data_IF_360986688028
#
_entry.id   IF_360986688028
#
_cell.length_a   1.000
_cell.length_b   1.000
_cell.length_c   1.000
_cell.angle_alpha   90.00
_cell.angle_beta   90.00
_cell.angle_gamma   90.00
#
_symmetry.space_group_name_H-M   'P 1'
#
loop_
_entity.id
_entity.type
_entity.pdbx_description
1 polymer ?
#
# COMPACT_ATOMS: atom_id res chain seq x y z
N UNK A 1 -14.32 -18.91 -26.03
CA UNK A 1 -14.41 -17.48 -26.61
C UNK A 1 -12.85 -16.54 -26.65
N UNK A 2 -12.24 -16.68 -27.80
CA UNK A 2 -11.24 -16.46 -28.65
C UNK A 2 -10.07 -16.90 -29.07
N UNK A 3 -9.59 -17.52 -30.11
CA UNK A 3 -8.51 -18.13 -30.36
C UNK A 3 -7.39 -17.52 -29.49
N UNK A 4 -6.87 -18.51 -29.10
CA UNK A 4 -5.36 -17.85 -28.44
C UNK A 4 -4.70 -18.71 -29.19
N UNK A 5 -3.22 -17.84 -30.19
CA UNK A 5 -2.01 -18.53 -30.78
C UNK A 5 -1.04 -18.47 -30.25
N UNK A 6 -0.48 -20.01 -29.79
CA UNK A 6 0.79 -20.00 -28.85
C UNK A 6 1.26 -20.95 -28.94
N UNK A 7 2.41 -21.43 -28.73
CA UNK A 7 3.38 -22.63 -29.01
C UNK A 7 3.79 -22.91 -27.90
N UNK A 8 3.06 -23.02 -26.99
CA UNK A 8 3.31 -23.56 -25.39
C UNK A 8 2.30 -24.26 -25.07
N UNK A 9 2.93 -25.50 -25.10
CA UNK A 9 1.71 -26.54 -24.42
C UNK A 9 2.02 -26.95 -22.92
N UNK A 10 2.91 -26.63 -22.20
CA UNK A 10 2.93 -26.93 -20.79
C UNK A 10 3.51 -25.83 -19.98
N UNK A 11 3.30 -25.60 -18.85
CA UNK A 11 3.43 -24.45 -17.46
C UNK A 11 3.48 -24.64 -16.36
N UNK A 12 5.20 -25.05 -15.84
CA UNK A 12 5.43 -25.40 -14.84
C UNK A 12 5.71 -23.67 -13.36
N UNK A 13 5.07 -24.05 -12.79
CA UNK A 13 5.24 -22.63 -11.51
C UNK A 13 5.90 -23.62 -10.26
N UNK A 14 6.52 -22.79 -10.36
CA UNK A 14 8.04 -23.31 -8.96
C UNK A 14 8.07 -22.00 -8.22
N UNK A 15 7.38 -22.07 -6.62
CA UNK A 15 7.48 -20.80 -5.93
C UNK A 15 8.39 -20.66 -5.08
N UNK A 16 9.28 -19.81 -5.71
CA UNK A 16 10.98 -19.60 -5.52
C UNK A 16 10.85 -18.11 -4.38
N UNK A 17 10.56 -18.32 -2.98
CA UNK A 17 10.35 -17.48 -2.03
C UNK A 17 11.37 -15.92 -2.22
N UNK A 18 12.67 -16.64 -2.15
CA UNK A 18 14.28 -15.56 -1.61
C UNK A 18 14.08 -15.43 -3.44
N UNK A 19 14.25 -14.06 -3.30
CA UNK A 19 14.25 -12.91 -4.75
C UNK A 19 15.55 -13.68 -5.55
N UNK A 20 16.86 -13.01 -4.74
CA UNK A 20 18.02 -13.28 -5.36
C UNK A 20 18.51 -14.98 -5.97
N UNK A 21 17.74 -15.98 -5.23
CA UNK A 21 17.51 -17.55 -6.00
C UNK A 21 16.64 -17.66 -6.97
N UNK A 22 15.45 -16.45 -7.08
CA UNK A 22 14.82 -16.32 -8.26
C UNK A 22 15.77 -16.02 -9.46
N UNK A 23 16.22 -14.78 -9.51
CA UNK A 23 17.02 -14.02 -10.69
C UNK A 23 18.25 -14.98 -10.61
N UNK A 24 19.36 -16.31 -9.85
CA UNK A 24 19.97 -16.84 -9.97
C UNK A 24 19.61 -17.90 -10.86
N UNK A 25 18.45 -18.50 -10.88
CA UNK A 25 17.70 -19.93 -11.35
C UNK A 25 17.18 -19.47 -12.81
N UNK A 26 17.16 -18.12 -12.99
CA UNK A 26 16.36 -17.45 -14.43
C UNK A 26 17.77 -17.34 -15.16
N UNK A 27 19.02 -16.70 -14.23
CA UNK A 27 20.30 -16.48 -14.90
C UNK A 27 21.05 -17.80 -15.66
N UNK A 28 20.78 -18.54 -14.84
CA UNK A 28 20.88 -20.34 -15.12
C UNK A 28 20.55 -20.93 -15.99
N UNK A 29 19.07 -20.64 -16.28
CA UNK A 29 18.50 -20.97 -17.13
C UNK A 29 17.77 -22.15 -16.56
N UNK A 30 17.87 -22.30 -14.92
CA UNK A 30 16.55 -23.13 -14.24
C UNK A 30 15.12 -22.88 -14.39
N UNK A 31 15.15 -21.80 -14.72
CA UNK A 31 13.91 -21.56 -14.80
C UNK A 31 13.70 -20.12 -16.62
N UNK A 32 12.70 -20.66 -16.89
CA UNK A 32 12.76 -19.22 -18.54
C UNK A 32 12.08 -18.10 -18.21
N UNK A 33 11.23 -17.65 -16.93
CA UNK A 33 10.50 -16.74 -16.71
C UNK A 33 10.33 -16.29 -14.92
N UNK A 34 10.74 -15.11 -14.62
CA UNK A 34 10.47 -14.58 -13.30
C UNK A 34 9.12 -13.77 -12.72
N UNK A 35 8.66 -13.69 -12.92
CA UNK A 35 7.61 -12.77 -12.19
C UNK A 35 8.06 -11.90 -11.01
N UNK A 36 7.89 -10.64 -10.64
CA UNK A 36 7.98 -10.22 -9.82
C UNK A 36 9.79 -9.53 -9.41
N UNK A 37 10.44 -9.76 -10.69
CA UNK A 37 11.69 -9.32 -10.09
C UNK A 37 12.18 -8.50 -9.66
N UNK A 38 12.83 -8.55 -8.78
CA UNK A 38 13.96 -7.23 -7.58
C UNK A 38 14.08 -6.14 -8.87
N UNK A 39 13.96 -5.32 -8.59
CA UNK A 39 13.87 -3.59 -8.85
C UNK A 39 15.68 -3.40 -9.55
N UNK A 40 16.56 -3.84 -8.15
CA UNK A 40 17.96 -3.43 -8.08
C UNK A 40 18.21 -4.80 -8.79
N UNK A 41 18.06 -6.04 -9.70
CA UNK A 41 19.01 -6.67 -10.62
C UNK A 41 18.41 -6.75 -12.11
N UNK A 42 17.09 -5.55 -12.49
CA UNK A 42 16.74 -5.98 -13.76
C UNK A 42 17.66 -5.12 -14.89
N UNK A 43 18.81 -4.16 -14.25
CA UNK A 43 19.96 -4.28 -14.96
C UNK A 43 20.89 -4.99 -15.47
N UNK A 44 21.55 -6.16 -14.55
CA UNK A 44 21.60 -7.17 -14.81
C UNK A 44 21.16 -8.30 -15.34
N UNK A 45 20.29 -8.32 -15.38
CA UNK A 45 19.29 -9.45 -16.22
C UNK A 45 19.12 -8.87 -17.16
N UNK A 46 18.40 -7.79 -17.69
CA UNK A 46 18.99 -6.89 -19.14
C UNK A 46 20.16 -7.27 -20.34
N UNK A 47 20.86 -6.85 -19.18
CA UNK A 47 22.23 -6.95 -19.92
C UNK A 47 23.11 -8.50 -20.12
N UNK A 48 22.52 -9.38 -19.38
CA UNK A 48 22.44 -11.20 -19.82
C UNK A 48 22.36 -11.41 -21.28
N UNK A 49 23.05 -12.28 -21.73
CA UNK A 49 22.81 -12.80 -23.40
C UNK A 49 21.57 -13.47 -23.34
N UNK A 50 20.91 -13.69 -24.16
CA UNK A 50 18.95 -13.80 -23.83
C UNK A 50 18.18 -13.78 -23.16
N UNK A 51 18.60 -12.58 -22.21
CA UNK A 51 17.39 -12.29 -21.52
C UNK A 51 16.86 -11.39 -21.88
N UNK A 52 15.33 -10.91 -21.55
CA UNK A 52 14.48 -9.64 -21.61
C UNK A 52 14.17 -9.26 -20.20
N UNK A 53 13.57 -7.95 -20.03
CA UNK A 53 12.87 -7.52 -19.14
C UNK A 53 11.81 -6.57 -19.91
N UNK A 54 10.55 -7.34 -19.50
CA UNK A 54 9.21 -6.35 -19.73
C UNK A 54 9.02 -6.01 -18.45
N UNK A 55 8.44 -4.74 -18.56
CA UNK A 55 7.59 -3.96 -17.23
C UNK A 55 6.39 -3.32 -17.56
N UNK A 56 5.33 -3.18 -16.96
CA UNK A 56 4.23 -2.68 -17.34
C UNK A 56 3.86 -1.99 -15.59
N UNK A 57 2.73 -1.26 -15.48
CA UNK A 57 2.71 -0.94 -14.73
C UNK A 57 1.23 -1.89 -13.43
N UNK A 58 1.79 -2.29 -12.42
CA UNK A 58 0.29 -3.41 -11.64
C UNK A 58 -0.68 -2.37 -11.09
N UNK A 59 -2.02 -3.26 -11.71
CA UNK A 59 -3.45 -2.63 -11.02
C UNK A 59 -2.80 -2.61 -9.77
N UNK A 60 -2.21 -2.48 -8.58
CA UNK A 60 -2.28 -2.14 -7.28
C UNK A 60 -1.64 -1.13 -6.84
N UNK A 61 -1.91 -0.42 -5.87
CA UNK A 61 -1.74 0.83 -4.70
C UNK A 61 -1.03 -0.23 -3.56
N UNK A 62 0.02 0.19 -3.00
CA UNK A 62 0.52 0.16 -1.51
C UNK A 62 0.40 0.90 -1.13
N UNK A 63 -0.48 1.20 0.21
CA UNK A 63 0.23 1.49 1.59
C UNK A 63 -0.16 1.26 2.73
N UNK A 64 0.16 2.43 3.68
CA UNK A 64 0.10 1.92 5.38
C UNK A 64 -0.98 2.29 6.06
N UNK A 65 -1.73 1.42 6.83
CA UNK A 65 -2.84 1.27 7.61
C UNK A 65 -1.98 1.24 8.53
N UNK A 66 -3.48 2.54 9.18
CA UNK A 66 -3.12 2.64 11.27
C UNK A 66 -4.97 2.91 11.65
N UNK A 67 -4.26 2.05 12.81
CA UNK A 67 -6.08 1.35 13.43
C UNK A 67 -6.43 2.67 13.90
N UNK A 68 -7.47 3.21 14.07
CA UNK A 68 -8.20 4.30 14.30
C UNK A 68 -9.12 4.17 15.79
N UNK A 69 -9.48 2.72 15.84
CA UNK A 69 -10.47 2.25 16.82
C UNK A 69 -9.97 1.87 18.21
N UNK A 70 -8.84 1.27 18.14
CA UNK A 70 -8.17 0.67 19.53
C UNK A 70 -8.08 1.73 20.40
N UNK A 71 -8.36 1.69 22.12
CA UNK A 71 -8.34 2.87 22.87
C UNK A 71 -6.50 3.01 23.01
N UNK A 72 -5.86 2.02 23.01
CA UNK A 72 -4.13 1.95 23.42
C UNK A 72 -3.84 1.18 22.02
N UNK A 73 -2.24 1.80 21.36
CA UNK A 73 -1.47 0.73 20.65
C UNK A 73 -1.18 -0.15 21.51
N UNK A 74 -1.37 -1.79 20.30
CA UNK A 74 -0.55 -2.66 21.10
C UNK A 74 0.94 -2.59 21.20
N UNK A 75 1.71 -2.15 20.51
CA UNK A 75 2.96 -1.92 20.02
C UNK A 75 2.66 0.01 20.20
N UNK A 76 4.02 -0.06 21.71
CA UNK A 76 4.56 1.79 21.94
C UNK A 76 4.39 1.67 23.20
N UNK A 77 4.56 3.18 23.62
CA UNK A 77 4.60 3.33 24.65
C UNK A 77 3.71 5.08 25.28
N UNK A 78 2.76 5.45 24.19
CA UNK A 78 1.65 6.30 24.43
C UNK A 78 0.81 6.43 25.49
N UNK A 79 0.30 5.17 26.06
CA UNK A 79 -0.94 4.85 26.93
C UNK A 79 -1.95 5.05 26.05
N UNK A 80 -2.25 5.59 25.18
CA UNK A 80 -3.37 5.95 24.23
C UNK A 80 -3.02 5.37 22.62
N UNK A 81 -3.77 5.76 21.79
CA UNK A 81 -3.85 5.22 20.29
C UNK A 81 -3.88 6.54 19.34
N UNK A 82 -2.76 7.14 19.02
CA UNK A 82 -2.37 8.77 18.50
C UNK A 82 -3.27 8.71 16.82
N UNK A 83 -3.23 7.68 16.59
CA UNK A 83 -4.09 7.06 15.72
C UNK A 83 -5.04 7.15 15.05
N UNK A 84 -5.85 8.02 16.52
CA UNK A 84 -7.07 8.43 16.48
C UNK A 84 -7.71 9.60 16.13
N UNK A 85 -6.58 11.06 16.16
CA UNK A 85 -6.18 12.08 15.47
C UNK A 85 -5.78 12.34 14.51
N UNK A 86 -6.72 12.89 13.33
CA UNK A 86 -6.26 12.98 12.25
C UNK A 86 -5.04 13.78 11.86
N UNK A 87 -4.18 14.74 12.84
CA UNK A 87 -3.48 15.49 12.44
C UNK A 87 -2.36 14.88 12.93
N UNK A 88 -2.86 13.77 13.34
CA UNK A 88 -1.24 12.79 13.67
C UNK A 88 -1.10 12.12 12.41
N UNK A 89 -2.42 11.22 11.84
CA UNK A 89 -2.00 10.61 10.66
C UNK A 89 -1.41 11.15 9.16
N UNK A 90 -2.10 12.56 9.33
CA UNK A 90 -1.34 13.40 8.03
C UNK A 90 -0.13 14.05 8.30
N UNK A 91 0.27 14.21 9.61
CA UNK A 91 1.98 14.08 10.28
C UNK A 91 2.72 12.83 9.61
N UNK A 92 2.26 11.67 9.39
CA UNK A 92 3.12 10.71 9.53
C UNK A 92 3.06 10.68 7.79
N UNK A 93 1.91 10.82 7.30
CA UNK A 93 1.92 10.90 6.02
C UNK A 93 2.61 12.43 4.81
N UNK A 94 2.91 13.33 5.24
CA UNK A 94 3.68 14.27 5.19
C UNK A 94 5.46 14.07 5.57
N UNK A 95 5.54 13.30 6.35
CA UNK A 95 6.57 13.00 6.83
C UNK A 95 7.45 12.18 6.03
N UNK A 96 6.59 10.96 5.06
CA UNK A 96 7.17 10.54 3.96
C UNK A 96 7.21 11.17 2.58
N UNK A 97 8.65 10.55 2.34
CA UNK A 97 9.32 11.36 1.11
C UNK A 97 9.21 9.86 0.16
N UNK A 98 7.59 10.41 -0.74
CA UNK A 98 7.15 9.10 -1.56
C UNK A 98 7.86 9.42 -3.05
N UNK A 99 8.32 10.52 -3.38
CA UNK A 99 9.49 10.80 -4.34
C UNK A 99 10.85 10.16 -3.89
N UNK A 100 10.99 10.16 -2.93
CA UNK A 100 12.87 9.53 -2.17
C UNK A 100 12.52 8.05 -2.33
N UNK A 101 11.70 7.41 -2.34
CA UNK A 101 10.89 6.05 -2.21
C UNK A 101 10.89 6.06 -3.82
N UNK A 102 10.52 6.53 -4.62
CA UNK A 102 10.20 5.95 -5.92
C UNK A 102 11.42 5.83 -6.52
N UNK A 103 12.26 7.03 -6.53
CA UNK A 103 13.57 7.37 -7.08
C UNK A 103 14.46 6.35 -6.64
N UNK A 104 14.88 5.72 -4.91
CA UNK A 104 16.13 5.55 -4.95
C UNK A 104 15.78 3.81 -3.84
N UNK A 105 14.38 3.88 -3.70
CA UNK A 105 14.08 2.39 -3.42
C UNK A 105 13.22 1.21 -4.17
N UNK A 106 12.59 2.44 -5.10
CA UNK A 106 12.17 1.80 -6.62
C UNK A 106 12.40 1.87 -8.02
N UNK A 107 13.76 2.70 -7.87
CA UNK A 107 14.25 3.12 -9.05
C UNK A 107 13.34 3.16 -10.40
N UNK A 108 12.59 4.30 -9.86
CA UNK A 108 11.87 5.29 -10.91
C UNK A 108 10.54 4.10 -11.37
N UNK A 109 10.41 2.71 -10.79
CA UNK A 109 9.66 2.01 -11.40
C UNK A 109 8.26 2.16 -10.44
N UNK A 110 7.60 3.02 -10.04
CA UNK A 110 6.48 3.10 -9.11
C UNK A 110 6.04 4.46 -9.19
N UNK A 111 4.90 4.61 -9.51
CA UNK A 111 3.91 5.70 -9.23
C UNK A 111 3.07 6.41 -7.63
N UNK A 112 3.65 7.42 -7.47
CA UNK A 112 2.85 8.05 -6.17
C UNK A 112 1.28 8.17 -5.89
N UNK A 113 0.34 7.26 -5.68
CA UNK A 113 -0.79 7.36 -5.25
C UNK A 113 -1.09 8.27 -3.74
N UNK A 114 -2.44 8.96 -4.35
CA UNK A 114 -2.92 9.83 -3.07
C UNK A 114 -3.95 8.92 -3.15
N UNK A 115 -4.79 8.16 -3.78
CA UNK A 115 -5.90 7.35 -3.10
C UNK A 115 -5.61 6.07 -3.54
N UNK A 116 -6.80 5.04 -3.22
CA UNK A 116 -6.37 3.28 -3.22
C UNK A 116 -6.84 3.16 -4.49
N UNK A 117 -6.57 3.64 -5.57
CA UNK A 117 -6.98 3.26 -7.03
C UNK A 117 -6.02 4.18 -8.12
N UNK A 118 -6.20 4.10 -9.41
CA UNK A 118 -5.17 4.07 -10.05
C UNK A 118 -6.11 4.57 -11.75
N UNK A 119 -5.32 5.49 -12.61
CA UNK A 119 -5.87 5.89 -13.86
C UNK A 119 -7.02 4.40 -14.43
N UNK A 120 -7.61 4.58 -15.26
CA UNK A 120 -8.56 3.32 -15.82
C UNK A 120 -10.02 2.58 -14.72
N UNK A 121 -9.73 3.28 -13.22
CA UNK A 121 -10.71 2.48 -12.63
C UNK A 121 -12.03 3.82 -12.73
N UNK A 122 -13.39 3.02 -12.49
CA UNK A 122 -14.41 4.13 -12.18
C UNK A 122 -14.47 4.62 -11.12
N UNK A 123 -14.48 6.01 -11.48
CA UNK A 123 -14.37 7.34 -10.00
C UNK A 123 -12.63 7.87 -9.78
N UNK A 124 -11.94 7.19 -10.70
CA UNK A 124 -10.57 7.89 -10.28
C UNK A 124 -10.84 9.12 -11.12
N UNK A 125 -9.96 10.24 -10.77
CA UNK A 125 -9.32 11.57 -11.19
C UNK A 125 -8.35 11.84 -10.74
N UNK A 126 -7.67 12.75 -11.50
CA UNK A 126 -6.34 12.91 -11.18
C UNK A 126 -5.84 14.40 -9.96
N UNK A 127 -7.14 14.72 -10.02
CA UNK A 127 -7.75 15.59 -8.71
C UNK A 127 -8.03 15.22 -7.16
N UNK A 128 -8.19 13.60 -7.24
CA UNK A 128 -8.53 12.78 -6.07
C UNK A 128 -7.30 12.31 -5.93
N UNK A 129 -6.26 11.90 -6.49
CA UNK A 129 -5.03 11.11 -6.30
C UNK A 129 -4.18 12.24 -6.37
N UNK A 130 -4.53 13.46 -5.87
CA UNK A 130 -3.28 14.58 -5.92
C UNK A 130 -2.97 14.40 -4.00
N UNK A 131 -1.96 14.17 -4.44
CA UNK A 131 -0.89 13.87 -2.42
C UNK A 131 -0.82 15.39 -2.21
N UNK A 132 -0.84 15.01 -0.54
CA UNK A 132 -0.42 16.31 0.09
C UNK A 132 1.32 16.36 0.27
N UNK A 133 1.87 17.82 0.19
CA UNK A 133 2.99 17.85 0.19
C UNK A 133 3.86 17.20 0.86
N UNK A 134 4.83 16.77 0.76
CA UNK A 134 5.82 16.26 1.32
C UNK A 134 6.57 17.41 2.66
N UNK A 135 6.35 17.71 3.77
CA UNK A 135 6.72 18.64 4.69
C UNK A 135 7.05 18.27 6.16
N UNK A 136 8.36 17.63 6.29
CA UNK A 136 8.59 17.55 7.94
C UNK A 136 8.54 18.35 8.93
N UNK A 137 8.52 19.80 8.67
CA UNK A 137 8.35 20.74 9.41
C UNK A 137 6.94 20.91 9.77
N UNK A 138 5.80 21.02 8.79
CA UNK A 138 4.08 20.78 8.90
C UNK A 138 4.25 19.58 9.77
N UNK A 139 5.36 18.28 9.77
CA UNK A 139 4.46 17.21 10.21
C UNK A 139 4.70 17.56 12.12
N UNK A 140 6.34 18.06 12.17
CA UNK A 140 6.14 17.82 13.28
C UNK A 140 5.30 18.77 14.03
N UNK A 141 4.72 20.02 13.49
CA UNK A 141 3.53 20.98 14.15
C UNK A 141 2.80 20.48 14.14
N UNK A 142 2.25 19.70 13.33
CA UNK A 142 0.63 18.72 13.07
C UNK A 142 0.68 17.63 14.76
N UNK A 143 2.03 17.37 14.20
CA UNK A 143 2.19 16.08 15.96
C UNK A 143 2.01 16.78 17.23
N UNK A 144 2.61 17.96 17.24
CA UNK A 144 2.84 18.76 18.54
C UNK A 144 1.96 19.34 19.18
N UNK A 145 0.77 20.11 17.69
CA UNK A 145 -0.01 20.22 18.89
C UNK A 145 -1.41 19.13 18.50
N UNK A 146 -1.48 18.25 18.10
CA UNK A 146 -1.67 17.07 18.48
C UNK A 146 -1.35 16.45 19.80
N UNK A 147 -0.75 17.01 20.46
CA UNK A 147 0.02 16.23 22.37
C UNK A 147 1.11 15.50 22.06
N UNK A 148 1.87 15.50 20.87
CA UNK A 148 3.42 14.36 21.03
C UNK A 148 4.06 15.31 20.16
N UNK A 149 4.82 16.29 21.27
CA UNK A 149 6.03 17.08 20.61
C UNK A 149 6.97 16.55 20.46
N UNK A 150 7.45 15.12 21.49
CA UNK A 150 8.53 14.23 20.93
C UNK A 150 7.89 13.30 20.40
N UNK A 151 7.00 13.23 19.60
CA UNK A 151 6.95 11.95 19.19
C UNK A 151 5.98 10.74 19.64
N UNK A 152 6.43 9.32 19.10
CA UNK A 152 6.31 8.52 20.04
C UNK A 152 6.76 6.89 19.47
N UNK A 153 6.42 5.68 20.18
CA UNK A 153 6.94 4.81 19.52
C UNK A 153 5.62 3.85 19.30
N UNK A 154 5.88 3.03 18.10
CA UNK A 154 4.93 1.99 17.33
C UNK A 154 6.02 1.45 16.57
N UNK A 155 5.15 0.04 16.03
CA UNK A 155 5.60 -1.11 15.60
C UNK A 155 5.00 -1.21 14.06
N UNK A 156 5.51 -1.08 13.01
CA UNK A 156 5.17 -1.32 11.52
C UNK A 156 5.45 -2.62 11.17
N UNK A 157 4.23 -3.13 10.90
CA UNK A 157 4.09 -4.64 10.87
C UNK A 157 3.93 -4.88 8.82
N UNK A 158 5.52 -5.84 8.52
CA UNK A 158 5.38 -5.46 7.08
C UNK A 158 5.93 -6.99 6.58
N UNK A 159 5.31 -6.80 5.07
CA UNK A 159 5.56 -8.38 4.36
C UNK A 159 6.93 -8.24 3.87
N UNK A 160 7.85 -9.45 3.80
CA UNK A 160 9.48 -9.38 3.38
C UNK A 160 9.33 -10.25 1.59
N UNK A 161 8.26 -10.23 1.52
CA UNK A 161 7.99 -11.78 0.70
C UNK A 161 6.83 -11.69 -0.38
N UNK A 162 5.99 -10.79 -0.02
CA UNK A 162 5.00 -10.16 -1.00
C UNK A 162 4.45 -9.00 -1.49
N UNK A 163 5.13 -7.99 -1.72
CA UNK A 163 5.38 -7.14 -2.74
C UNK A 163 6.60 -6.54 -3.12
N UNK A 164 6.87 -6.35 -4.82
CA UNK A 164 8.42 -5.63 -4.72
C UNK A 164 8.89 -4.62 -3.65
N UNK A 165 10.07 -5.11 -3.13
CA UNK A 165 10.58 -4.26 -2.30
C UNK A 165 10.45 -4.11 -1.06
N UNK A 166 9.53 -4.60 -0.83
CA UNK A 166 8.12 -4.48 0.39
C UNK A 166 9.04 -4.09 1.91
N UNK A 167 10.07 -5.08 2.43
CA UNK A 167 10.87 -4.55 3.54
C UNK A 167 11.10 -3.17 3.37
N UNK A 168 12.27 -2.73 2.17
CA UNK A 168 13.32 -2.22 1.75
C UNK A 168 11.90 -0.26 1.87
N UNK A 169 11.21 -0.43 1.01
CA UNK A 169 10.18 0.60 1.49
C UNK A 169 9.78 0.65 3.00
N UNK A 170 9.69 -0.36 3.76
CA UNK A 170 8.97 -0.03 5.50
C UNK A 170 10.40 0.36 5.83
N UNK A 171 11.75 -0.17 5.26
CA UNK A 171 12.64 0.79 6.41
C UNK A 171 13.20 2.00 5.84
N UNK A 172 12.73 2.33 5.02
CA UNK A 172 12.46 3.82 4.26
C UNK A 172 11.62 4.57 4.99
N UNK A 173 10.73 4.24 5.14
CA UNK A 173 9.10 4.79 6.26
C UNK A 173 9.57 5.10 7.59
N UNK A 174 10.36 4.22 8.00
CA UNK A 174 10.90 4.06 9.61
C UNK A 174 11.96 5.19 9.68
N UNK A 175 13.06 4.86 8.70
CA UNK A 175 13.89 6.60 8.75
C UNK A 175 13.40 7.81 8.30
N UNK A 176 12.51 7.65 7.28
CA UNK A 176 11.23 9.02 7.20
C UNK A 176 10.72 9.39 8.54
N UNK A 177 9.90 8.85 9.42
CA UNK A 177 9.34 8.79 10.50
C UNK A 177 9.99 9.25 12.04
N UNK A 178 11.44 8.61 11.65
CA UNK A 178 12.32 8.79 12.79
C UNK A 178 12.58 10.55 12.94
N UNK A 179 12.80 11.22 11.56
CA UNK A 179 12.88 12.58 11.98
C UNK A 179 11.74 13.56 12.17
N UNK A 180 10.68 13.22 12.58
CA UNK A 180 9.13 13.20 13.36
C UNK A 180 9.32 13.49 14.70
N UNK A 181 10.56 12.54 14.92
CA UNK A 181 10.02 12.11 16.77
C UNK A 181 9.52 10.91 16.38
N UNK A 182 8.60 9.79 16.03
CA UNK A 182 8.27 8.73 15.65
C UNK A 182 9.07 7.80 15.79
N UNK A 183 9.25 7.58 17.02
CA UNK A 183 10.00 5.63 16.62
C UNK A 183 9.38 4.44 16.16
N UNK A 184 9.79 4.14 14.84
CA UNK A 184 9.36 2.85 14.31
C UNK A 184 10.02 1.70 14.58
N UNK A 185 9.65 0.40 15.20
CA UNK A 185 10.08 -0.64 15.46
C UNK A 185 9.69 -1.42 14.11
N UNK A 186 10.53 -1.81 13.22
CA UNK A 186 10.60 -2.41 12.29
C UNK A 186 9.97 -4.01 12.40
N UNK A 187 8.82 -4.68 12.35
CA UNK A 187 8.51 -5.66 12.39
C UNK A 187 8.18 -6.57 10.80
N UNK A 188 9.44 -6.85 10.06
CA UNK A 188 9.22 -7.46 8.82
C UNK A 188 9.22 -8.88 9.11
N UNK A 189 7.95 -9.76 8.47
CA UNK A 189 7.73 -11.03 8.07
C UNK A 189 7.24 -11.64 6.87
N UNK A 190 7.11 -13.20 7.15
CA UNK A 190 6.42 -13.98 5.68
C UNK A 190 5.06 -13.39 5.49
N UNK A 191 4.51 -13.36 4.20
CA UNK A 191 3.33 -12.72 3.94
C UNK A 191 2.40 -13.82 4.75
N UNK A 192 2.81 -14.82 4.68
CA UNK A 192 1.42 -15.95 5.44
C UNK A 192 1.78 -15.34 7.02
N UNK A 193 2.64 -14.90 7.80
CA UNK A 193 2.22 -14.66 8.92
C UNK A 193 1.49 -13.42 9.24
N UNK A 194 2.06 -12.35 8.29
CA UNK A 194 1.37 -10.86 7.68
C UNK A 194 0.00 -10.96 7.90
N UNK A 195 -0.28 -11.86 6.61
CA UNK A 195 -1.96 -11.42 6.97
C UNK A 195 -2.60 -12.69 7.51
N UNK A 196 -1.93 -13.25 8.51
CA UNK A 196 -2.84 -14.01 9.70
C UNK A 196 -3.26 -13.33 10.48
N UNK A 197 -1.66 -12.71 11.00
CA UNK A 197 -1.51 -11.60 11.99
C UNK A 197 -3.06 -9.95 11.54
N UNK A 198 -2.89 -9.53 10.37
CA UNK A 198 -3.79 -8.61 10.08
C UNK A 198 -5.16 -9.00 10.23
N UNK A 199 -5.57 -10.42 9.85
CA UNK A 199 -6.69 -11.42 9.94
C UNK A 199 -7.21 -11.19 11.55
N UNK A 200 -6.35 -11.62 12.00
CA UNK A 200 -6.39 -11.65 13.86
C UNK A 200 -6.44 -10.01 14.61
N UNK A 201 -6.46 -8.52 13.73
CA UNK A 201 -6.32 -7.53 13.94
C UNK A 201 -5.31 -7.24 15.30
N UNK A 202 -4.11 -8.00 14.57
CA UNK A 202 -2.82 -7.62 15.67
C UNK A 202 -2.03 -6.55 15.30
N UNK A 203 -2.81 -5.90 14.26
CA UNK A 203 -1.32 -4.37 13.55
C UNK A 203 -1.73 -3.19 13.85
N UNK A 204 -1.19 -2.37 14.49
CA UNK A 204 -1.94 -0.67 14.88
C UNK A 204 -1.74 -0.24 13.13
N UNK A 205 -0.07 -0.74 13.06
CA UNK A 205 0.02 0.16 11.97
C UNK A 205 0.89 -0.76 11.00
N UNK A 206 0.40 -1.16 9.28
CA UNK A 206 1.08 -1.83 9.11
C UNK A 206 1.05 -1.66 7.16
N UNK A 207 1.84 -2.57 6.57
CA UNK A 207 1.91 -2.75 4.93
C UNK A 207 0.58 -3.45 4.66
N UNK A 208 0.16 -2.81 3.84
CA UNK A 208 -1.24 -3.25 2.74
C UNK A 208 -0.78 -3.23 1.35
N UNK A 209 -1.22 -3.81 0.52
CA UNK A 209 -1.68 -3.76 -0.88
C UNK A 209 -2.91 -3.85 -1.59
N UNK A 210 -3.44 -3.09 -2.19
CA UNK A 210 -4.54 -3.54 -2.59
C UNK A 210 -4.75 -3.25 -4.28
N UNK A 211 -5.12 -4.63 -4.96
CA UNK A 211 -5.61 -4.19 -6.31
C UNK A 211 -7.17 -4.00 -6.49
N UNK A 212 -7.69 -3.64 -7.65
CA UNK A 212 -8.93 -3.39 -8.08
C UNK A 212 -9.17 -3.91 -9.28
N UNK A 213 -9.82 -5.40 -9.18
CA UNK A 213 -9.73 -5.95 -10.15
C UNK A 213 -11.39 -6.15 -10.98
N UNK A 214 -12.02 -5.42 -10.65
CA UNK A 214 -13.30 -5.09 -11.41
C UNK A 214 -12.86 -3.49 -11.89
N UNK A 215 -12.21 -3.21 -11.44
CA UNK A 215 -11.95 -1.64 -12.42
C UNK A 215 -13.09 -0.77 -12.14
N UNK A 216 -13.32 -0.96 -10.54
CA UNK A 216 -14.30 0.06 -10.19
C UNK A 216 -14.32 0.64 -8.74
N UNK A 217 -14.10 1.81 -8.25
CA UNK A 217 -13.59 2.22 -6.83
C UNK A 217 -14.60 1.59 -5.76
N UNK A 218 -15.64 1.07 -5.99
CA UNK A 218 -17.03 0.42 -5.09
C UNK A 218 -16.07 -0.83 -4.64
N UNK A 219 -14.98 -1.34 -4.95
CA UNK A 219 -14.51 -2.84 -4.65
C UNK A 219 -13.99 -2.02 -3.20
N UNK A 220 -13.05 -0.73 -3.43
CA UNK A 220 -12.24 -0.70 -2.64
C UNK A 220 -12.98 -0.33 -1.05
N UNK A 221 -13.96 0.94 -1.63
CA UNK A 221 -14.69 1.24 -0.67
C UNK A 221 -15.52 0.03 0.28
N UNK A 222 -16.09 -1.12 -0.34
CA UNK A 222 -16.60 -2.14 0.17
C UNK A 222 -15.70 -3.11 0.87
N UNK A 223 -14.43 -3.18 0.92
CA UNK A 223 -13.82 -4.18 1.43
C UNK A 223 -12.82 -3.22 2.61
N UNK A 224 -12.55 -1.87 1.92
CA UNK A 224 -11.14 -1.28 3.17
C UNK A 224 -12.01 0.08 4.01
N UNK A 225 -13.26 0.40 3.17
CA UNK A 225 -13.69 1.33 4.15
C UNK A 225 -15.14 1.62 4.98
N UNK A 226 -15.85 0.32 4.18
CA UNK A 226 -17.33 0.05 4.54
C UNK A 226 -17.15 0.16 6.42
N UNK A 227 -18.18 0.25 6.96
CA UNK A 227 -17.99 -0.36 8.16
C UNK A 227 -18.34 -1.63 8.97
N UNK A 228 -17.31 -2.15 9.63
CA UNK A 228 -17.51 -3.97 9.92
C UNK A 228 -16.44 -4.20 8.71
N UNK A 229 -16.24 -3.85 7.20
CA UNK A 229 -15.81 -4.55 6.58
C UNK A 229 -14.16 -5.18 7.01
N UNK A 230 -14.49 -6.98 6.38
CA UNK A 230 -13.39 -7.87 6.81
C UNK A 230 -11.91 -7.21 6.49
N UNK A 231 -11.86 -6.26 5.85
CA UNK A 231 -10.43 -5.66 5.58
C UNK A 231 -10.08 -4.75 5.12
N UNK A 232 -11.39 -3.91 5.87
CA UNK A 232 -11.36 -2.57 7.05
C UNK A 232 -10.27 -2.90 8.38
N UNK A 233 -8.93 -2.74 8.37
CA UNK A 233 -7.64 -2.81 9.50
C UNK A 233 -7.53 -1.97 10.11
N UNK A 234 -7.91 -0.80 9.92
CA UNK A 234 -7.88 0.94 10.03
C UNK A 234 -9.08 0.86 10.96
N UNK A 235 -10.04 0.04 11.23
CA UNK A 235 -11.54 0.33 11.64
C UNK A 235 -12.27 1.74 11.64
N UNK A 236 -12.07 2.33 10.08
CA UNK A 236 -12.77 3.41 9.95
C UNK A 236 -13.95 2.99 9.89
N UNK A 237 -14.42 4.15 9.91
CA UNK A 237 -16.81 4.09 10.76
C UNK A 237 -16.97 5.40 10.14
N UNK A 238 -17.62 5.65 9.12
CA UNK A 238 -18.12 7.26 8.87
C UNK A 238 -19.42 6.54 8.40
N UNK A 239 -20.54 7.32 8.71
CA UNK A 239 -21.89 6.98 7.97
C UNK A 239 -22.03 7.57 6.77
N UNK A 240 -21.60 8.91 6.13
CA UNK A 240 -21.16 9.19 4.94
C UNK A 240 -21.14 7.93 4.15
N UNK A 241 -19.75 7.63 4.00
CA UNK A 241 -19.28 6.78 3.19
C UNK A 241 -19.67 5.40 3.40
N UNK A 242 -20.87 5.15 4.19
CA UNK A 242 -21.70 3.48 4.54
C UNK A 242 -22.47 4.53 3.24
N UNK A 243 -23.43 5.80 3.56
CA UNK A 243 -24.03 6.13 2.78
C UNK A 243 -23.67 5.83 1.29
N UNK A 244 -22.97 6.35 0.58
CA UNK A 244 -22.22 6.83 -0.23
C UNK A 244 -21.83 4.83 -1.22
N UNK A 245 -21.20 4.35 0.19
CA UNK A 245 -21.04 2.68 -0.83
C UNK A 245 -22.30 2.37 -1.06
N UNK A 246 -24.04 2.36 0.08
CA UNK A 246 -24.95 1.98 -0.43
C UNK A 246 -25.37 2.32 -2.14
N UNK A 247 -25.36 3.59 -2.07
CA UNK A 247 -25.52 4.43 -3.57
C UNK A 247 -24.76 3.84 -4.65
N UNK A 248 -23.63 3.84 -4.39
CA UNK A 248 -22.60 2.95 -5.51
C UNK A 248 -22.99 1.34 -5.79
N UNK A 249 -23.58 1.03 -5.12
CA UNK A 249 -24.40 -0.39 -5.15
C UNK A 249 -25.39 -0.41 -5.88
N UNK A 250 -26.38 0.19 -5.64
CA UNK A 250 -28.09 0.42 -6.35
C UNK A 250 -27.52 1.67 -7.62
N UNK A 251 -26.79 2.58 -7.77
CA UNK A 251 -27.52 4.00 -8.55
C UNK A 251 -27.02 3.47 -10.08
N UNK A 252 -28.13 3.29 -10.98
CA UNK A 252 -27.46 2.91 -12.01
C UNK A 252 -27.14 4.23 -13.19
N UNK A 253 -27.55 5.70 -12.96
CA UNK A 253 -27.24 6.88 -13.61
C UNK A 253 -25.65 7.04 -13.09
N UNK A 254 -24.99 7.05 -14.29
CA UNK A 254 -23.62 6.78 -14.04
C UNK A 254 -23.43 8.72 -13.10
N UNK A 255 -23.35 9.46 -13.50
CA UNK A 255 -22.88 10.98 -12.64
C UNK A 255 -23.29 10.74 -11.45
N UNK A 256 -24.49 10.54 -10.90
CA UNK A 256 -25.00 10.00 -9.85
C UNK A 256 -23.97 9.37 -8.76
N UNK A 257 -24.07 8.03 -9.55
CA UNK A 257 -22.86 6.83 -9.29
C UNK A 257 -21.51 7.70 -8.74
N UNK A 258 -20.85 8.39 -9.98
CA UNK A 258 -19.49 8.81 -10.27
C UNK A 258 -19.57 10.11 -8.49
N UNK A 259 -20.93 11.07 -8.46
CA UNK A 259 -19.97 12.12 -7.54
C UNK A 259 -20.59 11.47 -6.02
N UNK A 260 -21.22 9.97 -5.62
CA UNK A 260 -21.07 9.55 -4.95
C UNK A 260 -19.50 9.17 -4.44
N UNK A 261 -19.13 8.55 -5.38
CA UNK A 261 -17.43 7.57 -5.07
C UNK A 261 -16.48 8.81 -4.99
N UNK A 262 -16.57 10.14 -5.58
CA UNK A 262 -15.55 11.24 -5.37
C UNK A 262 -15.47 11.92 -4.02
N UNK A 263 -17.32 11.66 -3.49
CA UNK A 263 -17.76 12.33 -2.52
C UNK A 263 -16.99 11.47 -1.17
N UNK A 264 -16.87 10.11 -1.31
CA UNK A 264 -16.32 9.28 -0.54
C UNK A 264 -14.94 9.48 -0.46
N UNK A 265 -14.21 9.78 -1.41
CA UNK A 265 -12.75 9.61 -1.59
C UNK A 265 -12.24 11.14 -1.03
N UNK A 266 -12.69 11.97 -0.84
CA UNK A 266 -12.96 12.94 -0.13
C UNK A 266 -12.79 13.12 0.94
N UNK A 267 -13.98 12.37 1.79
CA UNK A 267 -13.66 12.05 3.71
C UNK A 267 -12.31 11.00 3.67
N UNK A 268 -12.36 9.74 2.97
CA UNK A 268 -11.21 9.01 3.66
C UNK A 268 -9.90 9.71 3.68
#
# INVERSE_FOLDING_TARGET
WGNVEHNITEIQLLPIKNAATRVAALLSGEIDIVTDAPVQDLARISSSAGHKVESTPQMRTIFLGMDQAVDQLRSGNTGDNPFKKKEVRQALYQAIDIEAIKKKVMRGLSEPAGIITFPGVTGYTKELDERLPYDVDAAKQLLADAGYPDGFEVELRCPNDRYVNDEAICTAVVGMLGKIGVNVSLFAQTKSKHFKELKDNQGDFYMLGWGVPTLDSHYVFHYLYESGASWNKVNFSDAEVDAAIRVMEGEVNLEKRNAAIANAWKIV
#
